data_IF_188851628355
#
_entry.id   IF_188851628355
#
_cell.length_a   1.000
_cell.length_b   1.000
_cell.length_c   1.000
_cell.angle_alpha   90.00
_cell.angle_beta   90.00
_cell.angle_gamma   90.00
#
_symmetry.space_group_name_H-M   'P 1'
#
loop_
_entity.id
_entity.type
_entity.pdbx_description
1 polymer ?
#
# COMPACT_ATOMS: atom_id res chain seq x y z
N UNK A 1 9.55 -22.13 17.42
CA UNK A 1 10.33 -20.92 16.99
C UNK A 1 10.54 -21.15 15.84
N UNK A 2 11.39 -22.10 14.74
CA UNK A 2 11.86 -22.69 14.01
C UNK A 2 10.90 -22.87 12.92
N UNK A 3 9.85 -23.60 13.33
CA UNK A 3 8.88 -23.87 12.93
C UNK A 3 7.89 -23.23 12.76
N UNK A 4 7.31 -22.21 13.34
CA UNK A 4 6.47 -20.82 13.20
C UNK A 4 6.87 -19.75 12.07
N UNK A 5 7.91 -20.09 11.72
CA UNK A 5 8.99 -19.17 10.48
C UNK A 5 8.53 -19.90 8.73
N UNK A 6 8.48 -21.34 8.76
CA UNK A 6 8.06 -22.49 7.99
C UNK A 6 6.99 -22.65 6.94
N UNK A 7 6.15 -22.52 8.99
CA UNK A 7 4.66 -22.76 8.35
C UNK A 7 4.03 -21.12 7.93
N UNK A 8 4.47 -20.01 7.43
CA UNK A 8 3.73 -18.70 7.34
C UNK A 8 2.71 -18.21 8.22
N UNK A 9 2.89 -18.68 9.76
CA UNK A 9 1.93 -18.49 10.80
C UNK A 9 2.64 -17.09 11.42
N UNK A 10 3.52 -16.31 11.56
CA UNK A 10 3.68 -15.50 11.86
C UNK A 10 2.86 -14.06 12.02
N UNK A 11 1.93 -13.81 12.79
CA UNK A 11 0.49 -12.52 12.29
C UNK A 11 1.72 -11.30 12.22
N UNK A 12 1.75 -11.01 11.11
CA UNK A 12 2.48 -9.94 10.59
C UNK A 12 1.66 -8.60 11.71
N UNK A 13 1.54 -8.34 13.06
CA UNK A 13 0.37 -6.86 13.45
C UNK A 13 2.45 -6.26 13.18
N UNK A 14 2.27 -5.72 12.03
CA UNK A 14 2.32 -3.88 12.04
C UNK A 14 1.03 -3.43 12.32
N UNK A 15 0.28 -3.18 13.70
CA UNK A 15 0.29 -1.59 13.71
C UNK A 15 0.85 -0.98 14.37
N UNK A 16 1.00 0.08 13.66
CA UNK A 16 2.09 1.44 13.45
C UNK A 16 1.43 1.40 15.18
N UNK A 17 2.15 1.16 16.32
CA UNK A 17 1.25 0.83 17.66
C UNK A 17 1.58 2.30 17.85
N UNK A 18 0.28 2.59 18.34
CA UNK A 18 -0.08 4.33 18.90
C UNK A 18 1.24 4.68 19.52
N UNK A 19 2.06 3.92 19.98
CA UNK A 19 3.36 4.38 20.54
C UNK A 19 4.53 5.07 19.31
N UNK A 20 4.50 4.03 18.54
CA UNK A 20 4.98 4.76 17.01
C UNK A 20 4.88 6.10 16.31
N UNK A 21 3.36 6.06 16.63
CA UNK A 21 2.75 7.47 16.19
C UNK A 21 3.41 8.30 16.87
N UNK A 22 3.60 8.52 18.32
CA UNK A 22 4.01 9.44 19.30
C UNK A 22 5.84 9.77 19.14
N UNK A 23 6.11 8.59 18.75
CA UNK A 23 7.44 8.87 18.69
C UNK A 23 8.25 9.07 17.25
N UNK A 24 7.25 9.26 16.21
CA UNK A 24 7.33 10.18 14.74
C UNK A 24 6.81 11.34 14.66
N UNK A 25 5.86 11.58 15.87
CA UNK A 25 5.81 13.16 15.64
C UNK A 25 6.69 13.99 16.63
N UNK A 26 7.82 13.20 17.05
CA UNK A 26 9.13 14.04 18.46
C UNK A 26 10.15 14.16 17.06
N UNK A 27 10.17 14.15 16.13
CA UNK A 27 10.91 13.47 15.23
C UNK A 27 11.23 15.21 13.83
N UNK A 28 12.79 15.65 13.90
CA UNK A 28 12.62 16.54 13.02
C UNK A 28 12.18 15.70 11.00
N UNK A 29 11.71 16.51 10.26
CA UNK A 29 11.71 15.76 9.28
C UNK A 29 12.73 14.74 8.57
N UNK A 30 13.73 15.20 8.48
CA UNK A 30 14.91 14.50 7.98
C UNK A 30 15.14 13.18 8.95
N UNK A 31 14.66 13.30 9.55
CA UNK A 31 14.96 11.80 10.64
C UNK A 31 13.82 10.99 10.49
N UNK A 32 12.91 11.69 10.72
CA UNK A 32 11.50 11.40 10.27
C UNK A 32 11.66 10.18 9.22
N UNK A 33 12.00 11.01 7.85
CA UNK A 33 12.32 10.60 6.78
C UNK A 33 13.53 9.29 6.59
N UNK A 34 14.57 9.23 7.22
CA UNK A 34 15.46 8.31 7.67
C UNK A 34 14.97 7.32 8.58
N UNK A 35 14.32 6.85 9.13
CA UNK A 35 13.64 6.24 10.02
C UNK A 35 12.55 5.23 9.24
N UNK A 36 11.61 6.27 8.37
CA UNK A 36 11.12 5.47 7.57
C UNK A 36 11.60 4.72 6.21
N UNK A 37 12.45 5.25 5.38
CA UNK A 37 13.54 4.89 4.91
C UNK A 37 14.04 2.83 5.30
N UNK A 38 14.69 3.20 6.81
CA UNK A 38 15.17 2.45 7.32
C UNK A 38 14.11 1.02 7.99
N UNK A 39 13.06 1.12 7.99
CA UNK A 39 12.06 0.32 8.13
C UNK A 39 11.38 -0.18 6.81
N UNK A 40 11.84 -0.24 5.44
CA UNK A 40 11.32 -0.69 4.27
C UNK A 40 12.61 -1.36 3.75
N UNK A 41 13.90 -0.65 3.96
CA UNK A 41 15.11 -1.39 3.79
C UNK A 41 15.38 -3.12 4.09
N UNK A 42 14.59 -3.25 5.11
CA UNK A 42 15.48 -4.53 6.07
C UNK A 42 13.98 -5.55 5.22
N UNK A 43 12.59 -5.52 4.84
CA UNK A 43 11.63 -6.06 4.84
C UNK A 43 12.03 -6.58 3.28
N UNK A 44 11.61 -8.14 3.13
CA UNK A 44 11.52 -8.96 1.93
C UNK A 44 10.94 -9.45 1.65
N UNK A 45 9.57 -9.73 2.29
CA UNK A 45 8.36 -10.17 1.88
C UNK A 45 8.03 -8.74 1.29
N UNK A 46 7.07 -9.04 0.00
CA UNK A 46 6.58 -7.66 -1.15
C UNK A 46 5.63 -7.18 -0.53
N UNK A 47 4.48 -8.41 -0.28
CA UNK A 47 3.48 -7.64 0.63
C UNK A 47 3.15 -6.65 1.68
N UNK A 48 4.44 -7.33 2.58
CA UNK A 48 4.43 -6.38 3.83
C UNK A 48 5.33 -5.11 3.43
N UNK A 49 6.08 -5.16 2.53
CA UNK A 49 7.00 -4.02 1.98
C UNK A 49 6.32 -3.23 1.23
N UNK A 50 5.02 -3.26 0.31
CA UNK A 50 4.17 -2.68 -0.46
C UNK A 50 3.29 -1.91 0.91
N UNK A 51 2.78 -2.48 1.72
CA UNK A 51 2.31 -2.24 3.27
C UNK A 51 2.84 -0.90 3.81
N UNK A 52 4.41 -1.17 4.24
CA UNK A 52 5.03 -0.26 4.65
C UNK A 52 5.03 1.06 4.22
N UNK A 53 5.01 0.73 2.63
CA UNK A 53 5.47 1.83 1.74
C UNK A 53 4.17 2.76 1.66
N UNK A 54 3.05 1.97 1.43
CA UNK A 54 1.41 2.65 1.31
C UNK A 54 1.33 3.16 2.70
N UNK A 55 1.89 2.95 4.41
CA UNK A 55 1.99 3.82 5.57
C UNK A 55 2.33 4.64 5.05
N UNK A 56 3.71 4.26 5.30
CA UNK A 56 4.78 5.76 5.15
C UNK A 56 4.81 6.72 4.02
N UNK A 57 3.94 6.33 2.67
CA UNK A 57 3.41 7.04 1.87
C UNK A 57 2.15 8.28 2.66
N UNK A 58 1.27 7.58 3.04
CA UNK A 58 0.45 8.37 3.40
C UNK A 58 0.59 9.26 5.20
N UNK A 59 1.35 8.34 5.97
CA UNK A 59 1.85 9.51 6.64
C UNK A 59 2.26 10.79 6.13
N UNK A 60 3.19 11.12 5.38
CA UNK A 60 4.40 11.44 4.86
C UNK A 60 3.21 13.00 3.85
N UNK A 61 2.30 12.28 3.02
CA UNK A 61 1.31 12.97 2.18
C UNK A 61 0.07 13.31 3.68
N UNK A 62 -0.24 12.96 4.42
CA UNK A 62 -1.23 13.24 4.96
C UNK A 62 -2.47 12.69 4.32
N UNK A 63 -2.64 11.77 3.78
CA UNK A 63 -3.71 10.78 3.14
C UNK A 63 -4.46 9.62 4.13
N UNK A 64 -5.40 10.13 4.20
CA UNK A 64 -7.10 8.97 4.77
C UNK A 64 -6.56 7.78 4.38
N UNK A 65 -6.48 7.02 3.14
CA UNK A 65 -5.93 5.67 2.61
C UNK A 65 -5.21 5.58 1.63
N UNK A 66 -4.49 4.67 1.37
CA UNK A 66 -3.83 4.25 -0.32
C UNK A 66 -4.14 2.75 -0.65
N UNK A 67 -4.16 2.57 -1.76
CA UNK A 67 -4.31 1.49 -2.42
C UNK A 67 -3.86 1.11 -3.59
N UNK A 68 -3.09 -0.29 -3.69
CA UNK A 68 -2.08 -0.64 -5.07
C UNK A 68 -2.94 -1.49 -5.90
N UNK A 69 -2.79 -1.57 -7.39
CA UNK A 69 -3.15 -2.45 -8.36
C UNK A 69 -2.04 -2.15 -8.97
N UNK A 70 -2.06 -4.06 -9.16
CA UNK A 70 -0.89 -4.32 -10.51
C UNK A 70 -1.57 -4.87 -11.22
N UNK A 71 -0.89 -4.38 -12.98
CA UNK A 71 -1.40 -4.37 -14.17
C UNK A 71 -1.18 -6.29 -14.70
N UNK A 72 -2.19 -7.10 -14.87
CA UNK A 72 -2.03 -8.26 -15.05
C UNK A 72 -2.64 -8.60 -16.60
N UNK A 73 -2.39 -9.89 -17.24
CA UNK A 73 -2.78 -10.07 -19.12
C UNK A 73 -1.75 -9.62 -20.05
N UNK A 74 -2.08 -10.33 -21.07
CA UNK A 74 -1.27 -9.81 -21.86
C UNK A 74 -1.55 -8.36 -22.88
N UNK A 75 -0.28 -8.70 -23.62
CA UNK A 75 -0.05 -7.13 -24.23
C UNK A 75 -1.65 -6.50 -24.74
N UNK A 76 -2.57 -7.33 -25.06
CA UNK A 76 -3.46 -6.55 -26.11
C UNK A 76 -5.10 -6.61 -24.84
N UNK A 77 -4.37 -7.61 -24.06
CA UNK A 77 -6.07 -7.71 -22.74
C UNK A 77 -5.56 -7.47 -21.21
N UNK A 78 -4.75 -6.06 -21.24
CA UNK A 78 -4.54 -5.88 -19.97
C UNK A 78 -5.47 -4.72 -18.72
N UNK A 79 -5.38 -5.66 -17.51
CA UNK A 79 -6.44 -4.86 -16.78
C UNK A 79 -5.54 -4.95 -15.36
N UNK A 80 -6.46 -4.20 -14.37
CA UNK A 80 -5.63 -3.67 -12.81
C UNK A 80 -6.11 -4.94 -12.66
N UNK A 81 -5.48 -5.54 -11.03
CA UNK A 81 -5.93 -6.30 -10.16
C UNK A 81 -5.89 -6.00 -8.82
N UNK A 82 -6.31 -5.40 -7.51
CA UNK A 82 -6.24 -5.02 -6.39
C UNK A 82 -5.05 -6.09 -5.86
N UNK A 83 -3.91 -5.58 -5.28
CA UNK A 83 -2.76 -6.28 -4.38
C UNK A 83 -2.79 -5.66 -3.15
N UNK A 84 -3.27 -4.69 -2.46
CA UNK A 84 -3.45 -4.18 -1.20
C UNK A 84 -4.60 -2.97 -1.34
N UNK A 85 -5.42 -3.30 -0.42
CA UNK A 85 -6.69 -2.17 -0.79
C UNK A 85 -7.28 -1.59 1.06
N UNK A 86 -7.55 -0.27 0.59
CA UNK A 86 -7.91 0.40 1.88
C UNK A 86 -6.66 0.45 3.17
N UNK A 87 -5.52 0.43 3.05
CA UNK A 87 -4.47 0.48 3.64
C UNK A 87 -4.22 1.75 4.04
N UNK A 88 -4.74 2.17 5.95
CA UNK A 88 -4.95 3.48 6.64
C UNK A 88 -3.75 3.04 7.49
N UNK A 89 -3.10 4.24 7.98
CA UNK A 89 -2.05 4.35 8.71
C UNK A 89 -1.87 3.67 9.84
N UNK A 90 -3.52 2.55 10.73
CA UNK A 90 -3.31 1.96 11.78
C UNK A 90 -4.06 0.56 10.83
N UNK A 91 -4.00 -0.16 9.73
CA UNK A 91 -4.04 -1.04 9.07
C UNK A 91 -3.15 -1.81 9.08
N UNK A 92 -3.91 -3.25 9.91
CA UNK A 92 -3.05 -4.81 10.24
C UNK A 92 -2.64 -5.04 8.08
N UNK A 93 -1.72 -5.82 8.06
CA UNK A 93 -1.47 -6.56 6.24
C UNK A 93 -2.49 -7.24 5.75
N UNK A 94 -2.94 -8.29 7.26
CA UNK A 94 -4.02 -9.54 6.70
C UNK A 94 -5.00 -8.76 6.76
N UNK A 95 -5.48 -7.42 6.55
CA UNK A 95 -6.80 -6.76 6.67
C UNK A 95 -6.76 -6.14 5.15
N UNK A 96 -5.94 -5.85 4.47
CA UNK A 96 -5.62 -4.86 3.49
C UNK A 96 -4.95 -6.36 2.28
N UNK A 97 -4.37 -6.98 2.77
CA UNK A 97 -3.73 -7.76 1.27
C UNK A 97 -5.23 -8.62 0.59
N UNK A 98 -5.09 -8.24 -0.30
CA UNK A 98 -5.85 -9.19 -1.43
C UNK A 98 -5.34 -10.46 -2.07
N UNK A 99 -6.13 -11.59 -1.71
CA UNK A 99 -6.44 -12.83 -2.46
C UNK A 99 -7.16 -13.00 -3.82
N UNK A 100 -6.74 -14.08 -4.47
CA UNK A 100 -7.40 -13.97 -6.07
C UNK A 100 -8.85 -14.78 -5.49
N UNK A 101 -9.76 -14.50 -4.82
CA UNK A 101 -10.71 -14.59 -3.94
C UNK A 101 -11.60 -13.03 -3.99
N UNK A 102 -10.65 -12.18 -3.45
CA UNK A 102 -11.28 -11.25 -2.77
C UNK A 102 -10.76 -9.54 -3.79
N UNK A 103 -9.94 -10.17 -5.05
CA UNK A 103 -9.36 -8.58 -5.50
C UNK A 103 -10.44 -8.44 -6.56
N UNK A 104 -9.83 -7.04 -6.55
CA UNK A 104 -11.02 -5.83 -7.50
C UNK A 104 -10.60 -6.16 -8.66
N UNK A 105 -10.78 -6.24 -10.08
CA UNK A 105 -10.50 -5.89 -11.09
C UNK A 105 -11.37 -4.95 -11.90
N UNK A 106 -10.40 -3.88 -12.61
CA UNK A 106 -10.84 -2.89 -12.98
C UNK A 106 -10.24 -2.86 -14.70
N UNK A 107 -10.85 -3.04 -15.94
CA UNK A 107 -10.24 -2.69 -17.17
C UNK A 107 -9.43 -1.43 -17.39
N UNK A 108 -8.24 -1.47 -18.43
CA UNK A 108 -7.66 -0.35 -18.83
C UNK A 108 -8.87 0.51 -19.52
N UNK A 109 -8.53 1.95 -19.65
CA UNK A 109 -9.59 2.94 -19.73
C UNK A 109 -10.55 3.20 -18.68
N UNK A 110 -11.02 2.21 -18.03
CA UNK A 110 -12.27 2.43 -17.13
C UNK A 110 -11.87 2.92 -15.45
N UNK A 111 -12.71 4.18 -15.53
CA UNK A 111 -12.35 4.80 -14.04
C UNK A 111 -11.15 5.57 -13.73
N UNK A 112 -10.94 6.04 -12.71
CA UNK A 112 -9.50 6.90 -12.69
C UNK A 112 -8.65 5.78 -12.90
N UNK A 113 -8.57 4.77 -12.19
CA UNK A 113 -7.23 3.64 -11.92
C UNK A 113 -7.30 3.27 -13.29
N UNK A 114 -8.13 3.22 -14.46
CA UNK A 114 -7.91 2.19 -15.19
C UNK A 114 -7.33 3.47 -16.13
N UNK A 115 -7.79 4.97 -16.18
CA UNK A 115 -7.33 5.32 -17.43
C UNK A 115 -5.81 6.37 -16.78
N UNK A 116 -5.36 6.69 -15.52
CA UNK A 116 -3.80 6.14 -15.41
C UNK A 116 -3.44 4.91 -15.90
N UNK A 117 -3.31 3.58 -15.89
CA UNK A 117 -3.26 3.02 -16.48
C UNK A 117 -2.96 2.97 -17.91
N UNK A 118 -3.94 3.57 -18.65
CA UNK A 118 -3.74 3.58 -19.90
C UNK A 118 -3.23 4.98 -20.60
N UNK A 119 -3.22 5.98 -19.51
CA UNK A 119 -2.28 7.18 -20.47
C UNK A 119 -1.15 7.52 -19.94
N UNK A 120 -0.24 6.40 -18.97
CA UNK A 120 0.61 6.54 -18.24
C UNK A 120 0.79 7.61 -17.34
N UNK A 121 0.22 8.92 -17.06
CA UNK A 121 0.04 9.90 -16.35
C UNK A 121 -0.70 9.95 -15.24
N UNK A 122 0.34 10.71 -14.22
CA UNK A 122 -0.42 10.83 -12.91
C UNK A 122 -1.06 11.74 -13.27
N UNK A 123 -2.34 11.92 -12.18
CA UNK A 123 -3.84 12.26 -12.05
C UNK A 123 -4.24 13.18 -10.61
N UNK A 124 -4.42 14.38 -10.66
CA UNK A 124 -4.52 15.18 -9.35
C UNK A 124 -5.96 15.55 -9.21
N UNK A 125 -7.15 14.79 -9.14
CA UNK A 125 -8.27 15.11 -8.84
C UNK A 125 -8.48 16.07 -7.66
N UNK A 126 -8.73 17.31 -7.72
CA UNK A 126 -9.44 17.94 -6.57
C UNK A 126 -11.04 18.21 -5.97
N UNK A 127 -11.77 17.73 -7.19
CA UNK A 127 -12.94 17.15 -6.63
C UNK A 127 -13.74 15.97 -7.27
N UNK A 128 -13.68 14.75 -7.17
CA UNK A 128 -14.04 13.78 -7.57
C UNK A 128 -15.73 13.76 -8.31
N UNK A 129 -16.34 14.55 -7.74
CA UNK A 129 -17.57 14.55 -8.49
C UNK A 129 -18.05 15.80 -9.59
N UNK A 130 -16.22 16.49 -9.97
CA UNK A 130 -16.78 17.85 -11.22
C UNK A 130 -16.20 16.93 -12.05
N UNK A 131 -15.48 15.85 -12.17
CA UNK A 131 -14.85 14.83 -13.52
C UNK A 131 -15.34 14.65 -14.20
#
# INVERSE_FOLDING_TARGET
MFRDIVEGRRRYSSPVSQRKKKNLENLGEKELFMELIREIANELDVNALCHKILINVGILTKSDRGSLFLVRGSRMKRYLVSKLFDVTADSCLEDVVHTDNSEITVPFGVGIAGTVAETKHPINIKDAYEV
#
